data_IF_504185506794
#
_entry.id   IF_504185506794
#
_cell.length_a   1.000
_cell.length_b   1.000
_cell.length_c   1.000
_cell.angle_alpha   90.00
_cell.angle_beta   90.00
_cell.angle_gamma   90.00
#
_symmetry.space_group_name_H-M   'P 1'
#
loop_
_entity.id
_entity.type
_entity.pdbx_description
1 polymer ?
#
# COMPACT_ATOMS: atom_id res chain seq x y z
N UNK A 1 -26.48 -31.94 -7.53
CA UNK A 1 -26.04 -30.94 -8.53
C UNK A 1 -26.09 -29.43 -7.84
N UNK A 2 -25.08 -28.75 -7.43
CA UNK A 2 -24.99 -27.26 -6.54
C UNK A 2 -24.38 -26.44 -7.53
N UNK A 3 -24.76 -25.73 -8.35
CA UNK A 3 -23.70 -24.74 -9.28
C UNK A 3 -24.23 -23.40 -8.50
N UNK A 4 -23.04 -23.42 -8.00
CA UNK A 4 -22.15 -22.30 -6.90
C UNK A 4 -22.06 -21.28 -8.37
N UNK A 5 -22.27 -19.92 -7.93
CA UNK A 5 -22.24 -18.86 -9.03
C UNK A 5 -20.76 -18.32 -9.32
N UNK A 6 -20.49 -18.16 -10.47
CA UNK A 6 -19.07 -17.78 -11.07
C UNK A 6 -18.96 -15.81 -10.91
N UNK A 7 -20.38 -15.75 -10.75
CA UNK A 7 -20.58 -13.85 -10.46
C UNK A 7 -19.62 -13.17 -9.54
N UNK A 8 -19.28 -13.94 -8.63
CA UNK A 8 -18.44 -13.21 -7.16
C UNK A 8 -16.84 -13.02 -8.05
N UNK A 9 -16.50 -13.15 -8.55
CA UNK A 9 -15.10 -12.83 -8.86
C UNK A 9 -14.87 -11.64 -9.80
N UNK A 10 -16.01 -11.47 -10.85
CA UNK A 10 -15.77 -10.29 -11.23
C UNK A 10 -16.07 -9.06 -11.40
N UNK A 11 -16.85 -8.89 -9.71
CA UNK A 11 -16.46 -7.36 -9.12
C UNK A 11 -15.57 -7.10 -8.90
N UNK A 12 -15.01 -8.38 -7.53
CA UNK A 12 -13.51 -7.90 -6.68
C UNK A 12 -12.44 -7.62 -7.90
N UNK A 13 -12.30 -7.87 -8.46
CA UNK A 13 -11.32 -7.78 -10.12
C UNK A 13 -11.65 -5.77 -10.93
N UNK A 14 -13.25 -5.48 -10.86
CA UNK A 14 -13.45 -4.27 -11.15
C UNK A 14 -13.11 -2.96 -10.33
N UNK A 15 -13.17 -3.65 -8.95
CA UNK A 15 -13.01 -2.54 -8.17
C UNK A 15 -11.49 -2.23 -7.44
N UNK A 16 -10.92 -3.49 -7.38
CA UNK A 16 -9.26 -3.39 -7.93
C UNK A 16 -8.91 -2.23 -8.62
N UNK A 17 -8.87 -2.53 -9.53
CA UNK A 17 -8.72 -1.47 -10.82
C UNK A 17 -9.23 0.10 -10.46
N UNK A 18 -10.68 0.16 -10.22
CA UNK A 18 -10.86 1.49 -10.21
C UNK A 18 -10.39 2.37 -9.19
N UNK A 19 -9.94 1.57 -8.29
CA UNK A 19 -8.76 2.67 -6.83
C UNK A 19 -7.50 3.05 -7.65
N UNK A 20 -6.94 1.72 -8.64
CA UNK A 20 -5.70 2.85 -9.06
C UNK A 20 -5.81 3.79 -10.01
N UNK A 21 -7.28 4.22 -10.43
CA UNK A 21 -7.18 5.44 -11.12
C UNK A 21 -7.34 6.37 -10.44
N UNK A 22 -8.28 6.52 -9.31
CA UNK A 22 -8.20 8.28 -8.23
C UNK A 22 -7.25 7.82 -7.74
N UNK A 23 -5.97 7.44 -7.93
CA UNK A 23 -5.15 8.10 -7.11
C UNK A 23 -3.68 8.30 -7.99
N UNK A 24 -4.12 8.02 -9.13
CA UNK A 24 -3.29 8.30 -10.16
C UNK A 24 -3.73 10.29 -11.00
N UNK A 25 -4.95 10.19 -10.71
CA UNK A 25 -5.94 11.09 -10.67
C UNK A 25 -5.48 12.59 -9.60
N UNK A 26 -5.30 11.75 -8.45
CA UNK A 26 -4.88 12.62 -7.40
C UNK A 26 -3.47 12.63 -7.46
N UNK A 27 -2.28 12.22 -7.94
CA UNK A 27 -1.06 12.78 -7.91
C UNK A 27 -1.27 13.54 -8.81
N UNK A 28 -1.89 13.29 -10.48
CA UNK A 28 -1.44 14.19 -11.60
C UNK A 28 -2.17 15.82 -10.94
N UNK A 29 -3.09 15.77 -10.08
CA UNK A 29 -3.73 17.31 -10.21
C UNK A 29 -2.35 17.60 -9.36
N UNK A 30 -2.21 16.73 -8.21
CA UNK A 30 -1.16 17.38 -7.11
C UNK A 30 0.17 17.77 -8.02
N UNK A 31 0.67 17.24 -8.76
CA UNK A 31 2.06 17.81 -9.76
C UNK A 31 1.64 18.86 -10.41
N UNK A 32 0.80 19.20 -11.02
CA UNK A 32 0.07 19.95 -11.73
C UNK A 32 0.32 21.43 -10.94
N UNK A 33 -0.39 21.41 -9.43
CA UNK A 33 -0.46 22.53 -9.12
C UNK A 33 1.01 22.83 -8.21
N UNK A 34 1.97 21.54 -7.94
CA UNK A 34 3.03 22.01 -7.69
C UNK A 34 3.65 22.12 -8.87
N UNK A 35 3.71 22.17 -10.00
CA UNK A 35 4.46 22.38 -11.14
C UNK A 35 3.89 24.40 -11.60
N UNK A 36 2.94 24.17 -11.54
CA UNK A 36 2.26 25.73 -11.77
C UNK A 36 2.86 26.58 -9.87
N UNK A 37 2.82 26.27 -9.16
CA UNK A 37 3.41 26.87 -7.94
C UNK A 37 4.99 27.28 -8.36
N UNK A 38 5.56 26.17 -8.16
CA UNK A 38 6.86 26.14 -8.79
C UNK A 38 7.47 26.97 -9.89
N UNK A 39 6.45 27.73 -11.26
CA UNK A 39 6.70 28.31 -12.27
C UNK A 39 6.20 29.99 -11.75
N UNK A 40 5.47 30.04 -10.70
CA UNK A 40 4.87 31.14 -10.83
C UNK A 40 5.47 32.32 -9.61
N UNK A 41 6.40 31.14 -8.49
CA UNK A 41 7.75 31.40 -7.18
C UNK A 41 8.86 30.67 -7.61
N UNK A 42 9.51 31.47 -8.58
CA UNK A 42 10.90 31.43 -8.90
C UNK A 42 11.77 32.49 -7.92
N UNK A 43 10.92 33.26 -7.75
CA UNK A 43 11.65 34.66 -6.79
C UNK A 43 12.20 33.99 -5.96
N UNK A 44 13.73 34.72 -5.47
CA UNK A 44 14.70 34.32 -4.51
C UNK A 44 14.35 34.82 -3.36
N UNK A 45 14.23 34.12 -1.73
CA UNK A 45 14.17 34.31 -0.56
C UNK A 45 15.85 34.16 0.32
N UNK A 46 16.26 35.61 0.39
CA UNK A 46 17.46 35.58 1.51
C UNK A 46 16.76 34.22 2.87
N UNK A 47 17.49 33.72 2.45
CA UNK A 47 17.40 33.10 4.03
C UNK A 47 18.61 32.95 5.20
N UNK A 48 18.77 34.00 6.19
CA UNK A 48 19.40 33.80 7.39
C UNK A 48 19.39 32.55 8.07
N UNK A 49 20.43 31.58 7.92
CA UNK A 49 20.52 30.87 8.64
C UNK A 49 21.52 31.18 9.95
N UNK A 50 20.73 30.90 10.95
CA UNK A 50 21.86 31.33 12.49
C UNK A 50 23.31 30.47 12.18
N UNK A 51 24.45 31.48 12.59
CA UNK A 51 25.43 30.80 12.93
C UNK A 51 26.49 31.14 12.18
N UNK A 52 26.47 32.92 11.58
CA UNK A 52 27.33 33.04 10.37
C UNK A 52 27.90 32.32 9.01
N UNK A 53 26.63 31.44 8.46
CA UNK A 53 26.35 30.95 7.01
C UNK A 53 26.18 31.89 6.37
N UNK A 54 26.57 32.01 4.99
CA UNK A 54 26.36 33.54 4.44
C UNK A 54 25.34 33.68 4.03
N UNK A 55 24.69 34.31 3.79
CA UNK A 55 22.92 34.46 2.95
C UNK A 55 22.70 34.01 1.60
N UNK A 56 22.30 32.63 1.94
CA UNK A 56 22.20 32.10 0.22
C UNK A 56 20.53 32.73 -0.31
N UNK A 57 20.63 32.99 -1.10
CA UNK A 57 19.46 33.44 -1.95
C UNK A 57 18.96 31.70 -2.49
N UNK A 58 17.66 31.25 -2.25
CA UNK A 58 16.65 30.42 -2.19
C UNK A 58 15.26 30.44 -3.01
N UNK A 59 15.40 29.78 -4.09
CA UNK A 59 14.00 30.12 -4.59
C UNK A 59 12.94 30.08 -3.67
N UNK A 60 11.91 30.05 -3.71
CA UNK A 60 10.86 29.66 -2.86
C UNK A 60 10.27 28.37 -2.89
N UNK A 61 9.98 28.05 -3.99
CA UNK A 61 9.76 26.45 -4.63
C UNK A 61 10.87 25.83 -3.92
N UNK A 62 12.51 25.87 -3.18
CA UNK A 62 13.00 24.81 -2.79
C UNK A 62 12.37 24.73 -1.17
N UNK A 63 11.98 25.91 -0.80
CA UNK A 63 11.96 25.94 0.64
C UNK A 63 10.25 25.10 0.93
N UNK A 64 9.43 24.83 -0.51
CA UNK A 64 7.80 24.34 -0.35
C UNK A 64 8.29 22.91 -0.69
N UNK A 65 9.30 22.72 -1.57
CA UNK A 65 8.94 21.21 -2.07
C UNK A 65 10.32 20.30 -1.48
N UNK A 66 11.29 20.69 -0.69
CA UNK A 66 11.65 19.80 -0.51
C UNK A 66 11.66 18.92 0.21
N UNK A 67 11.17 19.66 1.90
CA UNK A 67 10.10 19.40 3.06
C UNK A 67 8.91 18.01 2.41
N UNK A 68 8.62 18.74 1.69
CA UNK A 68 7.15 17.84 1.43
C UNK A 68 7.44 16.83 0.77
N UNK A 69 8.37 16.57 -0.32
CA UNK A 69 9.66 15.81 -0.53
C UNK A 69 9.78 14.16 0.18
N UNK A 70 10.42 15.03 0.99
CA UNK A 70 10.66 14.04 2.23
C UNK A 70 9.59 13.09 3.09
N UNK A 71 8.37 14.17 3.39
CA UNK A 71 7.78 14.12 4.02
C UNK A 71 6.48 12.74 3.49
N UNK A 72 6.69 13.19 1.74
CA UNK A 72 6.30 11.98 0.84
C UNK A 72 6.80 10.73 0.77
N UNK A 73 8.27 11.02 0.92
CA UNK A 73 9.17 10.03 0.76
C UNK A 73 8.86 8.85 2.36
N UNK A 74 8.81 9.81 3.20
CA UNK A 74 8.30 8.85 4.65
C UNK A 74 6.70 8.29 4.78
N UNK A 75 6.21 8.93 3.57
CA UNK A 75 5.26 7.90 4.16
C UNK A 75 5.04 6.86 2.89
N UNK A 76 5.36 6.93 1.94
CA UNK A 76 5.56 6.03 0.75
C UNK A 76 6.23 4.38 1.49
N UNK A 77 7.90 4.95 2.09
CA UNK A 77 8.36 4.08 2.76
C UNK A 77 7.66 3.33 4.18
N UNK A 78 7.44 3.74 4.82
CA UNK A 78 6.18 3.91 5.95
C UNK A 78 4.78 2.71 5.29
N UNK A 79 4.63 2.75 4.56
CA UNK A 79 3.16 2.79 3.39
C UNK A 79 3.69 1.21 2.87
N UNK A 80 5.20 0.75 2.43
CA UNK A 80 5.55 -0.37 1.81
C UNK A 80 5.71 -1.12 2.93
N UNK A 81 6.46 -1.14 4.11
CA UNK A 81 6.41 -1.87 5.60
C UNK A 81 5.07 -2.27 5.83
N UNK A 82 4.40 -1.39 5.96
CA UNK A 82 2.72 -2.08 6.30
C UNK A 82 2.09 -2.91 4.80
N UNK A 83 2.36 -2.51 3.93
CA UNK A 83 1.75 -3.74 3.01
C UNK A 83 2.45 -4.97 2.77
N UNK A 84 3.86 -4.72 2.91
CA UNK A 84 5.00 -6.23 3.10
C UNK A 84 4.34 -7.27 4.11
N UNK A 85 4.26 -6.75 5.86
CA UNK A 85 4.27 -7.57 6.24
C UNK A 85 2.65 -8.14 6.33
N UNK A 86 1.58 -7.56 5.31
CA UNK A 86 0.10 -7.62 5.21
C UNK A 86 -0.12 -8.97 4.39
N UNK A 87 0.99 -8.64 3.66
CA UNK A 87 1.08 -10.02 2.54
C UNK A 87 1.73 -11.04 3.41
N UNK A 88 2.78 -10.63 3.73
CA UNK A 88 3.29 -12.15 4.68
C UNK A 88 2.47 -12.88 5.69
N UNK A 89 1.67 -12.05 6.32
CA UNK A 89 0.74 -12.63 7.59
C UNK A 89 -0.76 -13.12 6.18
N UNK A 90 -1.48 -12.78 5.11
CA UNK A 90 -2.09 -13.30 4.44
C UNK A 90 -1.56 -14.63 4.04
N UNK A 91 -0.38 -15.00 3.48
CA UNK A 91 0.15 -16.05 2.76
C UNK A 91 0.27 -16.93 4.09
N UNK A 92 0.58 -16.94 5.29
CA UNK A 92 1.11 -17.96 6.29
C UNK A 92 -0.53 -18.32 7.00
N UNK A 93 -1.46 -17.15 7.06
CA UNK A 93 -2.98 -17.96 6.81
C UNK A 93 -3.47 -18.90 6.45
N UNK A 94 -3.48 -18.04 4.66
CA UNK A 94 -3.72 -18.89 3.95
C UNK A 94 -3.06 -20.53 4.11
N UNK A 95 -2.02 -20.74 4.58
CA UNK A 95 -1.12 -22.07 4.28
C UNK A 95 -1.43 -22.88 5.79
N UNK A 96 -1.89 -21.81 6.88
CA UNK A 96 -2.35 -22.73 8.01
C UNK A 96 -3.79 -22.94 7.57
N UNK A 97 -4.73 -22.58 7.09
CA UNK A 97 -6.24 -23.03 6.88
C UNK A 97 -6.06 -24.17 5.94
N UNK A 98 -4.82 -24.26 4.66
CA UNK A 98 -4.91 -25.86 3.74
C UNK A 98 -4.16 -26.59 4.93
N UNK A 99 -3.52 -26.55 5.86
CA UNK A 99 -3.08 -27.52 6.76
C UNK A 99 -4.25 -27.95 7.70
N UNK A 100 -4.95 -27.23 8.33
CA UNK A 100 -6.09 -27.62 9.41
C UNK A 100 -6.74 -28.02 8.46
N UNK A 101 -7.48 -27.95 7.03
CA UNK A 101 -8.15 -28.52 5.97
C UNK A 101 -7.96 -29.88 6.16
N UNK A 102 -6.69 -30.13 5.72
CA UNK A 102 -5.82 -31.60 5.55
C UNK A 102 -5.74 -32.44 6.42
N UNK A 103 -5.75 -32.12 7.82
CA UNK A 103 -5.84 -32.70 8.71
C UNK A 103 -6.87 -32.92 9.34
N UNK A 104 -8.41 -31.95 8.86
CA UNK A 104 -9.55 -32.51 9.29
C UNK A 104 -10.11 -33.62 8.07
N UNK A 105 -9.33 -33.70 6.48
CA UNK A 105 -9.70 -34.46 5.85
C UNK A 105 -9.07 -35.95 6.42
N UNK A 106 -7.63 -36.08 7.13
CA UNK A 106 -6.87 -37.01 7.41
C UNK A 106 -7.98 -37.70 8.28
N UNK A 107 -8.40 -37.00 9.45
CA UNK A 107 -9.09 -37.64 10.42
C UNK A 107 -10.52 -38.02 9.82
N UNK A 108 -10.78 -37.91 9.46
CA UNK A 108 -12.33 -38.19 8.79
C UNK A 108 -11.73 -39.27 7.71
N UNK A 109 -11.03 -39.59 7.30
CA UNK A 109 -10.74 -40.49 6.69
C UNK A 109 -10.49 -41.55 7.28
N UNK A 110 -9.96 -41.61 8.70
CA UNK A 110 -9.16 -42.46 9.39
C UNK A 110 -10.89 -44.03 9.50
N UNK A 111 -9.98 -45.09 9.26
CA UNK A 111 -11.18 -46.12 9.35
C UNK A 111 -11.48 -46.12 10.90
N UNK A 112 -12.61 -46.14 11.50
CA UNK A 112 -13.55 -46.78 12.25
C UNK A 112 -13.19 -48.15 12.90
N UNK A 113 -11.77 -48.35 12.79
CA UNK A 113 -11.30 -49.64 13.13
C UNK A 113 -11.48 -49.91 14.90
N UNK A 114 -12.32 -49.25 15.23
CA UNK A 114 -12.26 -49.33 16.82
C UNK A 114 -13.99 -49.90 17.61
N UNK A 115 -14.08 -50.43 16.08
CA UNK A 115 -16.17 -50.98 16.36
C UNK A 115 -15.57 -52.56 16.06
N UNK A 116 -15.50 -53.26 17.83
CA UNK A 116 -16.05 -54.71 17.84
C UNK A 116 -15.08 -55.44 18.51
N UNK A 117 -13.81 -55.72 19.08
CA UNK A 117 -13.06 -56.79 19.67
C UNK A 117 -13.81 -56.94 20.98
N UNK A 118 -15.37 -57.71 20.84
CA UNK A 118 -16.09 -58.66 21.94
C UNK A 118 -15.65 -60.31 21.96
#
# INVERSE_FOLDING_TARGET
MRRWSVTGLHVTLKLAHMGGWINLIMVVVLTIVAVVFALNNQDDVIIHIPGNWQQTSVPVFVLAFVPMLLGFIFCAVSGWGRMSVMRRRSEQLQRQNQALERELTNLRNQPLDNDVQL
#
